data_IF_665642567558
#
_entry.id   IF_665642567558
#
_cell.length_a   1.000
_cell.length_b   1.000
_cell.length_c   1.000
_cell.angle_alpha   90.00
_cell.angle_beta   90.00
_cell.angle_gamma   90.00
#
_symmetry.space_group_name_H-M   'P 1'
#
loop_
_entity.id
_entity.type
_entity.pdbx_description
1 polymer ?
#
# COMPACT_ATOMS: atom_id res chain seq x y z
N UNK A 1 -32.42 28.23 47.48
CA UNK A 1 -32.36 28.47 46.75
C UNK A 1 -30.98 27.66 46.43
N UNK A 2 -31.15 26.54 45.55
CA UNK A 2 -29.63 26.15 44.90
C UNK A 2 -29.10 26.98 44.15
N UNK A 3 -27.66 27.86 44.05
CA UNK A 3 -26.70 28.37 42.88
C UNK A 3 -26.13 27.49 42.42
N UNK A 4 -26.06 27.52 41.13
CA UNK A 4 -25.64 26.93 39.80
C UNK A 4 -23.97 27.72 39.50
N UNK A 5 -22.86 27.27 40.68
CA UNK A 5 -21.53 27.37 39.97
C UNK A 5 -21.33 26.78 38.29
N UNK A 6 -21.65 27.58 37.27
CA UNK A 6 -21.25 27.08 36.05
C UNK A 6 -19.68 27.91 35.74
N UNK A 7 -18.58 27.61 35.79
CA UNK A 7 -17.00 27.92 35.20
C UNK A 7 -17.08 26.20 34.90
N UNK A 8 -16.34 26.36 33.53
CA UNK A 8 -15.71 27.09 32.63
C UNK A 8 -14.19 26.64 31.99
N UNK A 9 -15.05 25.61 30.59
CA UNK A 9 -14.25 25.24 30.20
C UNK A 9 -13.13 25.94 29.50
N UNK A 10 -11.71 26.40 30.24
CA UNK A 10 -10.13 27.07 29.52
C UNK A 10 -8.96 26.07 28.85
N UNK A 11 -8.88 26.05 27.83
CA UNK A 11 -7.68 25.72 27.53
C UNK A 11 -6.55 26.39 28.50
N UNK A 12 -5.22 25.60 28.49
CA UNK A 12 -4.04 25.54 27.18
C UNK A 12 -3.04 24.96 27.72
N UNK A 13 -2.41 24.07 26.36
CA UNK A 13 -1.71 23.21 26.78
C UNK A 13 -0.32 23.61 26.53
N UNK A 14 0.45 24.13 27.66
CA UNK A 14 1.62 24.39 26.99
C UNK A 14 2.81 23.43 26.51
N UNK A 15 3.41 24.27 25.67
CA UNK A 15 4.10 23.53 24.32
C UNK A 15 5.74 24.32 24.75
N UNK A 16 6.60 23.91 24.98
CA UNK A 16 8.00 24.27 23.93
C UNK A 16 9.01 23.26 25.18
N UNK A 17 9.43 22.22 24.71
CA UNK A 17 10.91 21.79 24.57
C UNK A 17 11.64 21.57 23.85
N UNK A 18 12.39 22.58 23.23
CA UNK A 18 13.04 22.86 22.19
C UNK A 18 14.66 22.62 22.30
N UNK A 19 15.23 20.73 22.10
CA UNK A 19 16.01 20.64 21.81
C UNK A 19 15.79 19.15 20.62
N UNK A 20 16.82 19.80 19.53
CA UNK A 20 17.66 19.06 18.46
C UNK A 20 18.88 18.05 19.00
N UNK A 21 19.31 17.25 18.21
CA UNK A 21 19.25 17.68 16.80
C UNK A 21 18.79 16.86 15.39
N UNK A 22 18.43 17.75 14.40
CA UNK A 22 18.06 17.51 13.07
C UNK A 22 19.14 16.58 12.85
N UNK A 23 19.10 15.58 12.97
CA UNK A 23 19.78 14.01 12.06
C UNK A 23 19.62 14.22 11.07
N UNK A 24 20.06 15.05 10.15
CA UNK A 24 19.79 15.12 8.44
C UNK A 24 20.79 13.92 8.12
N UNK A 25 19.62 12.39 8.27
CA UNK A 25 20.03 11.26 7.14
C UNK A 25 18.86 11.23 6.52
N UNK A 26 19.07 11.74 5.28
CA UNK A 26 18.66 11.62 4.16
C UNK A 26 17.97 10.18 3.86
N UNK A 27 16.74 9.34 4.74
CA UNK A 27 15.94 8.34 4.14
C UNK A 27 14.68 8.57 3.63
N UNK A 28 15.02 9.42 2.20
CA UNK A 28 13.89 9.55 1.39
C UNK A 28 14.23 7.98 1.11
N UNK A 29 14.05 6.78 1.18
CA UNK A 29 13.80 5.90 0.10
C UNK A 29 12.72 6.22 -0.67
N UNK A 30 13.70 6.81 -1.39
CA UNK A 30 13.47 7.20 -2.51
C UNK A 30 11.98 5.67 -3.14
N UNK A 31 10.47 6.19 -3.28
CA UNK A 31 9.30 5.19 -3.27
C UNK A 31 9.89 5.25 -4.92
N UNK A 32 11.30 4.49 -5.20
CA UNK A 32 11.31 4.37 -6.96
C UNK A 32 9.83 3.75 -7.76
N UNK A 33 9.32 4.75 -7.96
CA UNK A 33 8.63 3.74 -9.28
C UNK A 33 8.85 2.67 -9.93
N UNK A 34 9.44 1.39 -9.08
CA UNK A 34 9.71 0.43 -9.76
C UNK A 34 8.65 -0.17 -10.83
N UNK A 35 9.30 0.37 -12.26
CA UNK A 35 8.34 0.28 -13.45
C UNK A 35 7.90 -1.75 -13.27
N UNK A 36 6.94 -1.72 -13.23
CA UNK A 36 5.59 -2.74 -12.88
C UNK A 36 6.17 -4.06 -13.13
N UNK A 37 7.09 -4.64 -12.57
CA UNK A 37 8.08 -6.23 -12.46
C UNK A 37 6.60 -6.52 -11.86
N UNK A 38 5.99 -7.20 -12.30
CA UNK A 38 4.85 -8.07 -11.73
C UNK A 38 5.80 -9.77 -10.75
N UNK A 39 5.97 -9.35 -9.47
CA UNK A 39 6.83 -10.44 -8.76
C UNK A 39 6.75 -11.94 -9.62
N UNK A 40 7.81 -12.27 -9.53
CA UNK A 40 7.83 -13.94 -9.70
C UNK A 40 6.85 -14.82 -9.19
N UNK A 41 6.37 -14.79 -8.05
CA UNK A 41 5.64 -15.22 -7.38
C UNK A 41 4.28 -15.32 -7.64
N UNK A 42 3.72 -13.78 -7.89
CA UNK A 42 2.83 -13.68 -8.66
C UNK A 42 2.59 -13.92 -9.92
N UNK A 43 3.73 -14.06 -10.87
CA UNK A 43 3.62 -14.64 -12.28
C UNK A 43 3.48 -16.46 -12.37
N UNK A 44 4.28 -16.97 -11.19
CA UNK A 44 4.07 -18.51 -11.11
C UNK A 44 2.52 -18.37 -10.60
N UNK A 45 1.71 -17.89 -9.77
CA UNK A 45 0.16 -18.21 -9.11
C UNK A 45 -0.70 -17.80 -11.10
N UNK A 46 0.09 -16.94 -11.31
CA UNK A 46 -1.13 -16.65 -12.75
C UNK A 46 -1.29 -17.82 -13.26
N UNK A 47 -0.10 -18.64 -13.59
CA UNK A 47 0.49 -19.66 -14.71
C UNK A 47 -0.34 -20.84 -14.13
N UNK A 48 -0.17 -20.96 -12.47
CA UNK A 48 -0.58 -22.00 -12.21
C UNK A 48 -2.74 -22.05 -12.30
N UNK A 49 -2.59 -20.77 -11.79
CA UNK A 49 -4.62 -20.68 -11.55
C UNK A 49 -4.59 -20.81 -13.34
N UNK A 50 -4.18 -20.56 -14.31
CA UNK A 50 -4.18 -20.77 -15.59
C UNK A 50 -4.24 -21.60 -16.39
N UNK A 51 -3.51 -22.80 -15.98
CA UNK A 51 -3.39 -24.19 -15.66
C UNK A 51 -4.43 -25.20 -15.43
N UNK A 52 -5.15 -24.31 -14.40
CA UNK A 52 -6.18 -25.32 -13.67
C UNK A 52 -7.57 -24.37 -14.60
N UNK A 53 -7.61 -24.17 -15.56
CA UNK A 53 -8.50 -23.16 -16.36
C UNK A 53 -9.55 -22.44 -15.69
N UNK A 54 -9.05 -21.56 -14.40
CA UNK A 54 -9.40 -20.15 -14.44
C UNK A 54 -9.39 -19.16 -15.41
N UNK A 55 -10.43 -18.19 -15.53
CA UNK A 55 -10.25 -17.09 -16.12
C UNK A 55 -9.37 -16.03 -16.06
N UNK A 56 -8.92 -15.49 -17.10
CA UNK A 56 -8.04 -14.15 -16.28
C UNK A 56 -8.81 -12.90 -15.69
N UNK A 57 -10.05 -12.99 -15.93
CA UNK A 57 -11.15 -12.51 -14.55
C UNK A 57 -10.99 -12.56 -13.33
N UNK A 58 -11.18 -14.09 -13.31
CA UNK A 58 -10.96 -14.40 -11.99
C UNK A 58 -9.62 -14.25 -11.31
N UNK A 59 -8.57 -14.60 -11.95
CA UNK A 59 -7.52 -14.60 -11.75
C UNK A 59 -6.65 -13.20 -11.04
N UNK A 60 -7.40 -12.09 -11.79
CA UNK A 60 -7.31 -11.02 -11.48
C UNK A 60 -7.86 -10.70 -10.06
N UNK A 61 -9.15 -10.70 -10.07
CA UNK A 61 -10.28 -10.75 -9.11
C UNK A 61 -9.57 -11.53 -7.80
N UNK A 62 -8.42 -12.38 -7.86
CA UNK A 62 -8.27 -13.24 -6.77
C UNK A 62 -6.51 -12.84 -6.42
N UNK A 63 -5.93 -12.07 -7.12
CA UNK A 63 -4.52 -11.88 -6.52
C UNK A 63 -4.58 -10.14 -7.00
N UNK A 64 -5.80 -9.44 -6.98
CA UNK A 64 -6.02 -7.75 -6.81
C UNK A 64 -5.15 -7.45 -7.56
N UNK A 65 -5.37 -7.84 -9.40
CA UNK A 65 -4.13 -6.99 -9.86
C UNK A 65 -5.35 -6.62 -11.56
N UNK A 66 -4.76 -5.99 -12.05
CA UNK A 66 -5.90 -5.37 -13.37
C UNK A 66 -5.65 -6.68 -14.35
N UNK A 67 -6.81 -7.25 -15.22
CA UNK A 67 -7.00 -8.06 -16.18
C UNK A 67 -5.63 -7.80 -17.31
N UNK A 68 -5.54 -7.10 -17.44
CA UNK A 68 -4.65 -6.67 -18.80
C UNK A 68 -2.97 -7.05 -18.34
N UNK A 69 -2.69 -6.21 -16.77
CA UNK A 69 -1.78 -7.02 -16.48
C UNK A 69 -1.40 -8.65 -16.13
N UNK A 70 -2.58 -9.12 -15.90
CA UNK A 70 -2.84 -10.75 -16.03
C UNK A 70 -2.68 -11.30 -17.31
N UNK A 71 -3.23 -10.52 -18.68
CA UNK A 71 -2.86 -11.03 -19.90
C UNK A 71 -1.50 -10.57 -20.30
N UNK A 72 -1.09 -9.92 -19.96
CA UNK A 72 0.28 -9.23 -19.76
C UNK A 72 1.66 -10.29 -19.58
N UNK A 73 1.47 -11.07 -18.29
CA UNK A 73 2.41 -11.93 -17.45
C UNK A 73 1.82 -13.39 -18.81
N UNK A 74 0.83 -14.01 -18.62
CA UNK A 74 0.26 -15.33 -19.09
C UNK A 74 0.90 -14.94 -20.97
N UNK A 75 1.02 -13.91 -21.62
CA UNK A 75 1.57 -13.95 -22.78
C UNK A 75 3.21 -14.10 -22.61
N UNK A 76 3.88 -13.22 -21.25
CA UNK A 76 5.53 -13.47 -20.95
C UNK A 76 5.82 -14.99 -21.11
N UNK A 77 4.93 -15.42 -20.30
CA UNK A 77 5.28 -16.92 -19.82
C UNK A 77 4.91 -18.21 -20.73
N UNK A 78 3.88 -17.73 -21.74
CA UNK A 78 3.69 -18.76 -23.14
C UNK A 78 5.27 -18.48 -24.08
N UNK A 79 5.82 -17.25 -24.14
CA UNK A 79 6.92 -17.50 -24.61
C UNK A 79 8.43 -17.89 -24.22
N UNK A 80 8.06 -18.60 -23.28
CA UNK A 80 9.41 -19.29 -22.29
C UNK A 80 9.06 -20.77 -22.53
#
# INVERSE_FOLDING_TARGET
MPEPEAEGEEAEKAARDVGGPIDADWGDEEETPQADTISEPKMKKIEMMHKQGSSVREIAETLGMGQDEVKMVLRLVDTV
#
